data_IF_500353706352
#
_entry.id   IF_500353706352
#
_cell.length_a   1.000
_cell.length_b   1.000
_cell.length_c   1.000
_cell.angle_alpha   90.00
_cell.angle_beta   90.00
_cell.angle_gamma   90.00
#
_symmetry.space_group_name_H-M   'P 1'
#
loop_
_entity.id
_entity.type
_entity.pdbx_description
1 polymer ?
#
# COMPACT_ATOMS: atom_id res chain seq x y z
N UNK A 1 24.83 -12.92 1.61
CA UNK A 1 24.36 -13.48 0.42
C UNK A 1 23.55 -12.90 -0.24
N UNK A 2 23.63 -12.08 -1.24
CA UNK A 2 21.93 -11.53 -2.15
C UNK A 2 22.74 -11.25 -3.76
N UNK A 3 22.08 -11.62 -4.44
CA UNK A 3 22.59 -11.04 -6.05
C UNK A 3 21.96 -9.74 -6.13
N UNK A 4 22.82 -8.95 -6.75
CA UNK A 4 22.02 -7.52 -7.25
C UNK A 4 21.03 -7.88 -8.44
N UNK A 5 20.03 -7.16 -8.27
CA UNK A 5 18.96 -7.35 -9.28
C UNK A 5 19.18 -5.81 -10.25
N UNK A 6 19.26 -6.46 -11.61
CA UNK A 6 19.48 -5.65 -12.68
C UNK A 6 18.19 -4.96 -13.06
N UNK A 7 18.06 -3.94 -13.45
CA UNK A 7 16.82 -3.11 -13.97
C UNK A 7 16.78 -3.79 -15.02
N UNK A 8 15.54 -4.42 -15.60
CA UNK A 8 15.34 -4.77 -17.15
C UNK A 8 14.14 -3.82 -17.51
N UNK A 9 13.70 -2.71 -17.17
CA UNK A 9 12.70 -1.79 -17.72
C UNK A 9 12.01 -0.99 -16.93
N UNK A 10 11.05 -0.13 -17.46
CA UNK A 10 9.83 0.27 -16.80
C UNK A 10 8.29 0.42 -17.60
N UNK A 11 8.02 0.25 -17.18
CA UNK A 11 6.44 0.44 -18.05
C UNK A 11 5.24 0.74 -16.73
N UNK A 12 3.98 1.46 -17.66
CA UNK A 12 3.16 2.25 -17.44
C UNK A 12 1.83 1.22 -17.01
N UNK A 13 1.05 1.25 -16.25
CA UNK A 13 0.35 0.52 -15.61
C UNK A 13 -1.25 1.52 -14.91
N UNK A 14 -2.15 1.31 -15.01
CA UNK A 14 -3.68 1.70 -15.09
C UNK A 14 -3.67 1.24 -13.92
N UNK A 15 -4.36 1.68 -12.49
CA UNK A 15 -4.65 1.43 -11.53
C UNK A 15 -6.51 0.94 -12.17
N UNK A 16 -6.93 0.32 -10.94
CA UNK A 16 -8.40 0.02 -11.17
C UNK A 16 -9.33 1.52 -10.87
N UNK A 17 -8.78 2.35 -10.03
CA UNK A 17 -9.23 3.71 -10.19
C UNK A 17 -9.03 4.74 -11.71
N UNK A 18 -8.34 4.51 -12.25
CA UNK A 18 -8.10 4.98 -13.55
C UNK A 18 -6.61 5.27 -13.38
N UNK A 19 -5.62 5.75 -12.79
CA UNK A 19 -5.03 6.64 -12.44
C UNK A 19 -3.66 5.52 -13.02
N UNK A 20 -2.74 6.50 -13.50
CA UNK A 20 -1.53 5.80 -14.68
C UNK A 20 -0.73 5.77 -13.33
N UNK A 21 0.03 4.58 -13.33
CA UNK A 21 1.78 4.13 -12.30
C UNK A 21 2.78 3.79 -13.04
N UNK A 22 3.76 4.67 -12.97
CA UNK A 22 5.26 4.19 -13.39
C UNK A 22 5.87 3.31 -13.12
N UNK A 23 6.15 2.23 -13.28
CA UNK A 23 6.46 0.67 -12.37
C UNK A 23 7.88 0.16 -13.15
N UNK A 24 8.87 0.50 -12.15
CA UNK A 24 10.38 -0.53 -12.62
C UNK A 24 10.18 -1.87 -11.85
N UNK A 25 10.95 -2.32 -13.19
CA UNK A 25 11.07 -3.89 -13.16
C UNK A 25 12.80 -4.20 -12.99
N UNK A 26 12.54 -4.93 -11.85
CA UNK A 26 14.23 -5.42 -11.63
C UNK A 26 14.39 -6.93 -11.52
N UNK A 27 15.60 -7.85 -12.40
CA UNK A 27 15.72 -9.50 -12.12
C UNK A 27 16.64 -9.45 -11.65
N UNK A 28 16.75 -10.86 -10.52
CA UNK A 28 18.04 -11.32 -10.47
C UNK A 28 19.01 -12.09 -11.48
N UNK A 29 19.97 -12.24 -11.39
CA UNK A 29 20.86 -12.54 -12.30
C UNK A 29 20.96 -13.88 -12.73
N UNK A 30 20.58 -14.68 -11.77
CA UNK A 30 20.90 -16.35 -11.57
C UNK A 30 20.16 -16.94 -10.14
N UNK A 31 19.19 -17.62 -10.79
CA UNK A 31 18.31 -18.16 -9.60
C UNK A 31 18.14 -19.54 -9.43
N UNK A 32 18.99 -20.20 -10.70
CA UNK A 32 19.62 -21.58 -10.71
C UNK A 32 20.89 -21.82 -9.77
N UNK A 33 20.06 -23.12 -8.54
CA UNK A 33 21.22 -23.55 -7.90
C UNK A 33 21.10 -22.51 -6.80
N UNK A 34 20.49 -21.76 -6.35
CA UNK A 34 20.56 -20.55 -5.37
C UNK A 34 19.87 -21.32 -3.83
N UNK A 35 21.05 -21.55 -2.61
CA UNK A 35 20.40 -22.08 -1.54
C UNK A 35 19.43 -21.35 -1.16
N UNK A 36 19.05 -20.11 -1.27
CA UNK A 36 17.97 -19.66 -0.96
C UNK A 36 16.77 -19.58 -1.68
N UNK A 37 16.30 -20.33 -2.50
CA UNK A 37 15.38 -19.79 -3.82
C UNK A 37 14.29 -20.45 -2.48
N UNK A 38 14.41 -21.86 -1.94
CA UNK A 38 13.21 -22.45 -1.92
C UNK A 38 12.17 -20.86 -0.74
N UNK A 39 13.09 -20.12 -0.02
CA UNK A 39 12.68 -18.66 0.77
C UNK A 39 12.36 -17.64 0.00
N UNK A 40 12.83 -17.59 -1.57
CA UNK A 40 13.04 -16.22 -1.64
C UNK A 40 12.01 -16.18 -2.87
N UNK A 41 11.90 -16.66 -3.50
CA UNK A 41 10.49 -16.79 -4.59
C UNK A 41 10.03 -18.28 -5.19
N UNK A 42 8.98 -18.71 -5.45
CA UNK A 42 8.59 -19.36 -5.51
C UNK A 42 8.04 -19.98 -7.43
N UNK A 43 8.57 -18.96 -8.21
CA UNK A 43 8.94 -18.66 -9.45
C UNK A 43 9.66 -19.75 -10.51
N UNK A 44 9.07 -20.49 -11.37
CA UNK A 44 9.85 -21.23 -11.98
C UNK A 44 11.36 -20.73 -12.69
N UNK A 45 10.83 -19.20 -13.36
CA UNK A 45 12.19 -18.57 -13.63
C UNK A 45 13.08 -17.38 -12.35
N UNK A 46 13.95 -16.67 -13.23
CA UNK A 46 14.69 -15.88 -12.39
C UNK A 46 13.49 -14.74 -11.43
N UNK A 47 13.55 -14.60 -10.01
CA UNK A 47 12.93 -13.68 -9.62
C UNK A 47 12.80 -12.08 -9.99
N UNK A 48 11.42 -11.59 -10.25
CA UNK A 48 11.55 -10.61 -10.81
C UNK A 48 10.57 -9.88 -9.82
N UNK A 49 11.17 -8.23 -9.64
CA UNK A 49 10.60 -7.32 -8.27
C UNK A 49 10.14 -6.18 -8.88
N UNK A 50 8.94 -5.04 -8.72
CA UNK A 50 8.53 -3.92 -9.58
C UNK A 50 8.35 -3.55 -8.09
N UNK A 51 9.22 -1.95 -8.94
CA UNK A 51 9.42 -0.89 -7.30
C UNK A 51 8.46 0.21 -8.38
N UNK A 52 7.87 1.01 -7.75
CA UNK A 52 7.25 2.29 -7.80
C UNK A 52 7.82 3.72 -6.91
N UNK A 53 8.89 4.27 -7.52
CA UNK A 53 9.45 5.19 -6.43
C UNK A 53 8.49 6.49 -6.38
N UNK A 54 7.55 6.66 -7.00
CA UNK A 54 6.67 7.82 -6.63
C UNK A 54 5.68 7.54 -5.59
N UNK A 55 5.25 6.25 -5.55
CA UNK A 55 4.83 5.83 -4.42
C UNK A 55 5.54 5.48 -2.92
N UNK A 56 6.57 4.94 -3.08
CA UNK A 56 7.35 5.15 -1.83
C UNK A 56 7.70 6.47 -1.66
N UNK A 57 7.65 7.09 -2.30
CA UNK A 57 7.94 9.16 -1.98
C UNK A 57 6.75 9.34 -1.20
N UNK A 58 5.34 9.22 -1.62
CA UNK A 58 4.28 9.73 -1.33
C UNK A 58 4.22 9.16 0.73
N UNK A 59 4.29 8.12 0.02
CA UNK A 59 4.25 6.85 1.51
C UNK A 59 5.23 7.24 2.69
N UNK A 60 6.76 7.86 2.17
CA UNK A 60 7.55 8.64 3.06
C UNK A 60 7.02 9.72 3.90
N UNK A 61 6.54 10.80 2.66
CA UNK A 61 5.97 12.31 2.90
C UNK A 61 4.97 11.43 4.01
N UNK A 62 3.80 10.87 3.60
CA UNK A 62 2.65 10.68 4.38
C UNK A 62 2.79 9.90 5.77
N UNK A 63 3.81 9.34 6.36
CA UNK A 63 4.60 9.01 7.11
C UNK A 63 5.18 10.27 8.01
N UNK A 64 6.06 10.70 7.28
CA UNK A 64 6.91 12.22 8.16
C UNK A 64 5.43 12.90 8.70
N UNK A 65 4.39 13.05 8.07
CA UNK A 65 3.55 14.12 8.31
C UNK A 65 2.74 13.51 9.49
N UNK A 66 2.51 12.16 9.69
CA UNK A 66 1.50 11.41 10.54
C UNK A 66 2.44 11.39 11.93
N UNK A 67 3.69 11.42 11.87
CA UNK A 67 4.57 11.20 12.68
C UNK A 67 4.96 12.40 13.30
N UNK A 68 4.39 13.53 12.91
CA UNK A 68 4.80 14.78 13.17
C UNK A 68 3.74 15.19 14.33
N UNK A 69 4.39 15.92 15.40
CA UNK A 69 4.01 16.73 16.70
C UNK A 69 2.09 16.65 16.68
N UNK A 70 2.02 18.01 15.37
CA UNK A 70 0.49 18.07 14.60
C UNK A 70 -0.05 17.06 13.95
N UNK A 71 0.93 16.18 13.54
CA UNK A 71 0.23 14.75 13.15
C UNK A 71 -0.58 13.77 14.30
N UNK A 72 0.08 13.51 15.69
CA UNK A 72 0.01 13.14 16.67
C UNK A 72 -1.35 13.82 17.81
N UNK A 73 -1.00 15.40 17.70
CA UNK A 73 -1.93 15.94 17.94
C UNK A 73 -3.82 15.82 17.18
N UNK A 74 -3.43 16.17 16.28
CA UNK A 74 -5.18 15.44 15.79
C UNK A 74 -4.73 14.46 15.56
N UNK A 75 -4.30 13.05 15.54
CA UNK A 75 -4.81 11.52 16.08
C UNK A 75 -5.40 11.97 17.61
N UNK A 76 -4.75 12.70 18.28
CA UNK A 76 -5.26 12.32 19.24
C UNK A 76 -6.96 13.04 19.91
N UNK A 77 -6.87 14.31 18.79
CA UNK A 77 -8.04 14.81 18.88
C UNK A 77 -9.41 14.00 18.44
N UNK A 78 -9.82 13.15 17.28
CA UNK A 78 -10.33 12.58 16.80
C UNK A 78 -11.06 11.68 18.21
N UNK A 79 -10.36 11.09 19.05
CA UNK A 79 -10.88 10.51 20.15
C UNK A 79 -12.33 11.11 20.76
N UNK A 80 -12.20 12.61 20.93
CA UNK A 80 -13.27 12.83 21.32
C UNK A 80 -14.48 13.48 20.50
N UNK A 81 -13.97 14.58 19.51
CA UNK A 81 -14.67 14.98 17.95
C UNK A 81 -15.61 13.52 17.59
N UNK A 82 -14.68 12.59 17.00
CA UNK A 82 -15.24 11.88 16.17
C UNK A 82 -16.29 10.85 16.53
N UNK A 83 -14.93 9.83 17.63
CA UNK A 83 -15.27 8.61 18.07
C UNK A 83 -16.53 8.16 18.85
N UNK A 84 -17.15 9.35 19.96
CA UNK A 84 -18.06 9.53 20.45
C UNK A 84 -19.46 10.04 19.59
N UNK A 85 -19.59 10.41 18.59
CA UNK A 85 -20.28 10.77 17.54
C UNK A 85 -20.78 9.16 17.19
N UNK A 86 -19.66 8.48 16.53
CA UNK A 86 -19.51 7.46 16.03
C UNK A 86 -20.29 6.22 16.94
N UNK A 87 -19.77 6.27 18.36
CA UNK A 87 -20.10 5.50 19.71
C UNK A 87 -21.40 5.48 19.32
N UNK A 88 -22.20 6.86 19.94
CA UNK A 88 -23.72 7.05 19.61
C UNK A 88 -24.31 6.07 18.28
N UNK A 89 -23.86 6.59 17.29
CA UNK A 89 -24.53 6.48 16.07
C UNK A 89 -24.83 4.64 16.40
N UNK A 90 -23.48 4.52 16.13
CA UNK A 90 -23.27 2.42 16.71
C UNK A 90 -24.11 1.79 17.79
N UNK A 91 -24.04 2.34 19.19
CA UNK A 91 -24.98 1.73 20.03
C UNK A 91 -26.12 2.25 20.28
N UNK A 92 -26.12 3.44 20.53
CA UNK A 92 -27.76 3.75 20.49
C UNK A 92 -28.90 4.31 19.19
N UNK A 93 -28.34 4.12 18.51
CA UNK A 93 -28.88 4.58 16.79
C UNK A 93 -29.07 2.54 15.76
N UNK A 94 -28.16 1.95 17.11
CA UNK A 94 -28.12 0.52 16.29
C UNK A 94 -27.60 0.36 15.30
N UNK A 95 -26.99 1.51 14.68
CA UNK A 95 -26.58 1.29 12.95
C UNK A 95 -25.20 0.24 12.81
N UNK A 96 -25.71 -0.74 12.32
CA UNK A 96 -24.92 -1.72 11.89
C UNK A 96 -24.06 -1.40 10.66
N UNK A 97 -24.59 -1.31 9.58
CA UNK A 97 -24.04 -1.06 8.34
C UNK A 97 -24.75 -0.15 7.69
N UNK A 98 -23.79 0.41 6.86
CA UNK A 98 -24.29 1.40 5.12
C UNK A 98 -24.87 0.60 4.06
N UNK A 99 -26.25 0.28 3.68
CA UNK A 99 -26.72 -0.40 3.08
C UNK A 99 -26.36 0.25 1.03
N UNK A 100 -25.50 -0.27 1.14
CA UNK A 100 -24.83 -0.29 -0.30
C UNK A 100 -26.27 -0.24 -1.63
N UNK A 101 -27.09 0.53 -1.58
CA UNK A 101 -28.37 0.04 -2.17
C UNK A 101 -28.93 1.11 -2.87
N UNK A 102 -28.43 2.15 -3.36
CA UNK A 102 -29.28 2.73 -4.54
C UNK A 102 -28.52 3.00 -5.72
N UNK A 103 -29.06 1.92 -6.72
CA UNK A 103 -28.29 2.67 -7.97
C UNK A 103 -29.42 4.09 -8.50
N UNK A 104 -28.81 5.22 -8.39
CA UNK A 104 -29.42 5.89 -8.42
C UNK A 104 -29.77 6.17 -10.32
N UNK A 105 -30.98 5.35 -10.63
CA UNK A 105 -31.51 5.76 -11.91
C UNK A 105 -31.99 7.46 -12.26
#
# INVERSE_FOLDING_TARGET
>A
MGQAMMHIGSYKKKTKNGFEQELHRYQAQNCNGCPLRNLCHTSKTNRIIERNYNLIRLKSKARILLSSEQGVAKRKQRCWDVEAVFGNIKQNMNFKRFMLGASIK
#
